data_IF_362010078413
#
_entry.id   IF_362010078413
#
_cell.length_a   1.000
_cell.length_b   1.000
_cell.length_c   1.000
_cell.angle_alpha   90.00
_cell.angle_beta   90.00
_cell.angle_gamma   90.00
#
_symmetry.space_group_name_H-M   'P 1'
#
loop_
_entity.id
_entity.type
_entity.pdbx_description
1 polymer ?
#
# COMPACT_ATOMS: atom_id res chain seq x y z
N UNK A 1 18.15 7.47 19.62
CA UNK A 1 18.29 7.75 19.01
C UNK A 1 17.47 8.25 17.84
N UNK A 2 16.30 8.40 18.17
CA UNK A 2 15.28 9.25 17.18
C UNK A 2 15.96 8.89 15.62
N UNK A 3 17.18 9.53 15.75
CA UNK A 3 17.56 10.39 14.43
C UNK A 3 17.55 9.07 13.64
N UNK A 4 18.07 7.63 13.52
CA UNK A 4 18.21 6.81 13.03
C UNK A 4 17.02 6.05 12.78
N UNK A 5 16.14 6.18 13.76
CA UNK A 5 14.85 5.47 13.82
C UNK A 5 14.00 6.11 12.85
N UNK A 6 14.51 6.96 12.16
CA UNK A 6 13.89 8.14 11.14
C UNK A 6 13.82 7.34 9.29
N UNK A 7 15.18 6.55 9.97
CA UNK A 7 15.65 6.36 8.52
C UNK A 7 16.41 4.72 8.15
N UNK A 8 15.63 4.08 9.17
CA UNK A 8 15.74 2.60 9.64
C UNK A 8 14.46 2.11 9.81
N UNK A 9 13.82 1.57 9.10
CA UNK A 9 12.74 0.71 9.61
C UNK A 9 12.59 -0.86 9.40
N UNK A 10 12.47 -0.67 10.41
CA UNK A 10 12.60 -2.28 11.21
C UNK A 10 11.26 -3.00 10.67
N UNK A 11 11.73 -4.01 10.15
CA UNK A 11 10.33 -4.83 9.61
C UNK A 11 10.56 -6.53 10.67
N UNK A 12 9.10 -7.05 10.44
CA UNK A 12 9.55 -7.99 11.75
C UNK A 12 9.45 -9.18 10.40
N UNK A 13 9.23 -11.03 11.47
CA UNK A 13 10.06 -12.01 10.29
C UNK A 13 8.98 -12.10 9.43
N UNK A 14 7.29 -11.60 9.11
CA UNK A 14 6.87 -11.70 8.27
C UNK A 14 7.16 -10.29 7.01
N UNK A 15 7.99 -9.88 7.49
CA UNK A 15 8.71 -8.61 5.97
C UNK A 15 7.99 -7.26 7.08
N UNK A 16 7.12 -6.95 7.68
CA UNK A 16 6.07 -5.61 7.66
C UNK A 16 6.68 -4.78 8.35
N UNK A 17 6.43 -3.62 8.67
CA UNK A 17 6.81 -2.74 9.72
C UNK A 17 5.92 -2.59 10.42
N UNK A 18 6.13 -1.35 11.76
CA UNK A 18 5.21 -1.60 12.90
C UNK A 18 3.89 -0.69 12.46
N UNK A 19 3.71 -0.37 10.92
CA UNK A 19 2.61 0.24 10.66
C UNK A 19 1.74 -0.79 9.88
N UNK A 20 2.70 -2.23 9.47
CA UNK A 20 1.77 -3.04 8.81
C UNK A 20 1.91 -3.36 7.62
N UNK A 21 3.40 -2.49 7.23
CA UNK A 21 2.97 -2.39 5.70
C UNK A 21 4.64 -2.86 5.03
N UNK A 22 5.05 -3.90 3.97
CA UNK A 22 6.30 -4.50 3.56
C UNK A 22 7.26 -3.15 3.73
N UNK A 23 8.51 -3.61 2.34
CA UNK A 23 9.72 -2.73 1.92
C UNK A 23 8.78 -1.87 1.30
N UNK A 24 7.66 -2.42 0.44
CA UNK A 24 7.36 -1.78 -0.51
C UNK A 24 6.14 -0.93 -0.70
N UNK A 25 5.64 -0.79 0.60
CA UNK A 25 4.47 0.07 1.47
C UNK A 25 2.89 -0.65 0.99
N UNK A 26 3.39 -1.64 1.07
CA UNK A 26 2.13 -2.45 1.21
C UNK A 26 1.76 -3.42 2.26
N UNK A 27 0.27 -3.55 2.50
CA UNK A 27 -0.01 -4.22 3.64
C UNK A 27 -0.13 -5.57 3.33
N UNK A 28 -0.10 -6.65 4.28
CA UNK A 28 -0.34 -8.07 3.66
C UNK A 28 -1.84 -8.21 2.85
N UNK A 29 -2.85 -7.56 2.88
CA UNK A 29 -3.48 -7.29 1.86
C UNK A 29 -3.47 -7.13 0.43
N UNK A 30 -2.00 -6.39 0.35
CA UNK A 30 -1.62 -6.01 -0.99
C UNK A 30 -2.27 -4.68 -0.95
N UNK A 31 -2.67 -3.80 -0.38
CA UNK A 31 -2.61 -2.23 -0.79
C UNK A 31 -1.85 -1.23 0.25
N UNK A 32 -1.42 -0.26 -0.11
CA UNK A 32 -0.81 1.01 0.81
C UNK A 32 -1.67 1.84 0.99
N UNK A 33 -0.82 2.86 1.75
CA UNK A 33 -2.14 3.77 2.48
C UNK A 33 -2.65 4.48 1.66
N UNK A 34 -2.97 4.60 0.85
CA UNK A 34 -4.00 5.00 -0.32
C UNK A 34 -5.00 4.59 -0.51
N UNK A 35 -4.96 3.00 -0.07
CA UNK A 35 -6.11 1.89 -0.51
C UNK A 35 -5.62 1.35 -1.81
N UNK A 36 -4.78 1.63 -2.82
CA UNK A 36 -4.22 0.85 -4.28
C UNK A 36 -3.60 -0.42 -3.73
N UNK A 37 -3.77 -1.36 -4.33
CA UNK A 37 -2.72 -2.34 -4.91
C UNK A 37 -1.05 -2.06 -5.39
N UNK A 38 -1.00 -3.42 -5.79
CA UNK A 38 0.49 -2.62 -7.16
C UNK A 38 -0.44 -2.76 -8.32
N UNK A 39 -1.11 -2.93 -8.64
CA UNK A 39 -1.58 -2.86 -9.97
C UNK A 39 -2.42 -1.23 -10.02
N UNK A 40 -2.03 -1.03 -8.79
CA UNK A 40 -2.82 0.77 -9.01
C UNK A 40 -4.27 1.00 -8.96
N UNK A 41 -5.10 -0.58 -8.60
CA UNK A 41 -6.31 -0.42 -8.49
C UNK A 41 -7.04 -0.36 -6.53
N UNK A 42 -7.67 0.08 -6.44
CA UNK A 42 -8.55 -0.67 -5.28
C UNK A 42 -9.09 -1.60 -4.81
N UNK A 43 -9.26 -2.02 -3.42
CA UNK A 43 -9.72 -3.17 -3.39
C UNK A 43 -11.53 -2.90 -3.90
N UNK A 44 -12.19 -1.96 -4.17
CA UNK A 44 -13.43 -2.35 -5.09
C UNK A 44 -13.19 -2.42 -6.35
N UNK A 45 -11.53 -2.38 -7.04
CA UNK A 45 -10.95 -2.20 -8.13
C UNK A 45 -11.15 -0.94 -9.27
N UNK A 46 -11.08 0.06 -8.63
CA UNK A 46 -11.26 1.40 -9.50
C UNK A 46 -9.56 2.29 -8.80
N UNK A 47 -9.44 2.67 -9.73
CA UNK A 47 -8.16 4.00 -9.70
C UNK A 47 -8.03 4.81 -9.30
N UNK A 48 -7.01 5.34 -9.11
CA UNK A 48 -7.08 6.95 -8.19
C UNK A 48 -7.80 7.57 -9.12
N UNK A 49 -8.02 7.96 -10.61
CA UNK A 49 -9.33 8.64 -11.26
C UNK A 49 -10.39 8.09 -11.39
N UNK A 50 -10.62 7.08 -10.67
CA UNK A 50 -12.08 6.08 -10.26
C UNK A 50 -12.55 5.47 -11.30
N UNK A 51 -11.37 4.79 -12.40
CA UNK A 51 -11.82 4.28 -12.99
C UNK A 51 -11.43 2.88 -13.30
N UNK A 52 -12.13 1.62 -13.29
CA UNK A 52 -12.01 0.22 -13.43
C UNK A 52 -10.64 -0.11 -14.76
N UNK A 53 -10.35 -1.56 -14.50
CA UNK A 53 -9.45 -1.41 -15.54
C UNK A 53 -9.92 -1.95 -16.82
N UNK A 54 -11.48 -1.67 -16.96
CA UNK A 54 -12.19 -1.76 -18.54
C UNK A 54 -12.57 -0.70 -19.20
N UNK A 55 -11.97 0.90 -18.22
CA UNK A 55 -12.12 1.99 -18.08
C UNK A 55 -13.37 2.64 -18.00
N UNK A 56 -14.14 1.30 -17.38
CA UNK A 56 -15.33 2.72 -17.01
C UNK A 56 -15.21 3.35 -15.32
N UNK A 57 -16.07 4.62 -15.54
CA UNK A 57 -15.81 4.65 -13.90
C UNK A 57 -16.87 4.74 -13.22
N UNK A 58 -16.82 4.84 -11.97
CA UNK A 58 -18.02 4.25 -10.89
C UNK A 58 -19.13 4.77 -10.76
N UNK A 59 -19.10 5.34 -11.45
CA UNK A 59 -20.49 6.36 -11.71
C UNK A 59 -21.13 6.12 -12.86
#
# INVERSE_FOLDING_TARGET
MGLFDKFSKTFDKFGYDLDGYDKNGYDKKGYNKNGYGENGYSKDGYDKKGYNKNGYDKN
#
